data_IF_996209587845
#
_entry.id   IF_996209587845
#
_cell.length_a   1.000
_cell.length_b   1.000
_cell.length_c   1.000
_cell.angle_alpha   90.00
_cell.angle_beta   90.00
_cell.angle_gamma   90.00
#
_symmetry.space_group_name_H-M   'P 1'
#
loop_
_entity.id
_entity.type
_entity.pdbx_description
1 polymer ?
#
# COMPACT_ATOMS: atom_id res chain seq x y z
N UNK A 1 -11.41 -17.09 8.02
CA UNK A 1 -10.92 -17.38 7.06
C UNK A 1 -9.32 -17.99 7.16
N UNK A 2 -8.51 -19.26 7.42
CA UNK A 2 -7.59 -19.68 6.94
C UNK A 2 -7.86 -20.93 6.06
N UNK A 3 -6.50 -21.34 6.08
CA UNK A 3 -6.24 -22.85 5.50
C UNK A 3 -7.30 -23.66 5.41
N UNK A 4 -7.94 -24.29 4.63
CA UNK A 4 -8.73 -25.01 5.23
C UNK A 4 -8.42 -26.30 5.29
N UNK A 5 -7.15 -26.80 3.94
CA UNK A 5 -7.30 -28.19 4.23
C UNK A 5 -5.83 -28.60 3.62
N UNK A 6 -4.74 -28.50 3.85
CA UNK A 6 -3.17 -28.41 3.31
C UNK A 6 -2.91 -29.93 2.43
N UNK A 7 -4.03 -30.81 3.18
CA UNK A 7 -3.41 -32.24 2.22
C UNK A 7 -4.20 -32.23 0.64
N UNK A 8 -5.17 -31.48 0.71
CA UNK A 8 -5.69 -31.95 -1.44
C UNK A 8 -4.77 -30.46 -1.80
N UNK A 9 -4.79 -31.11 -2.81
CA UNK A 9 -4.55 -30.21 -4.52
C UNK A 9 -5.02 -28.99 -4.37
N UNK A 10 -6.19 -28.41 -4.07
CA UNK A 10 -7.02 -27.59 -4.19
C UNK A 10 -6.05 -26.30 -3.08
N UNK A 11 -6.12 -26.85 -1.76
CA UNK A 11 -5.42 -26.18 -0.80
C UNK A 11 -4.05 -25.88 -0.60
N UNK A 12 -2.94 -26.79 -1.92
CA UNK A 12 -2.06 -26.18 -1.79
C UNK A 12 -1.66 -25.04 -2.96
N UNK A 13 -2.70 -25.64 -3.76
CA UNK A 13 -2.93 -23.91 -4.91
C UNK A 13 -3.28 -23.13 -4.25
N UNK A 14 -3.89 -22.78 -3.32
CA UNK A 14 -4.55 -21.44 -2.29
C UNK A 14 -3.25 -21.03 -1.71
N UNK A 15 -1.97 -22.08 -0.90
CA UNK A 15 -0.93 -21.99 -0.04
C UNK A 15 0.29 -21.52 -1.32
N UNK A 16 0.36 -21.58 -2.45
CA UNK A 16 0.87 -21.58 -3.54
C UNK A 16 0.62 -20.27 -3.97
N UNK A 17 -0.56 -19.98 -4.31
CA UNK A 17 -1.02 -18.20 -4.80
C UNK A 17 -0.56 -17.01 -3.43
N UNK A 18 -0.86 -17.98 -2.15
CA UNK A 18 -0.41 -17.20 -1.25
C UNK A 18 0.58 -16.56 -0.68
N UNK A 19 1.61 -17.37 -0.96
CA UNK A 19 3.09 -17.46 -1.01
C UNK A 19 3.76 -16.98 -2.10
N UNK A 20 3.15 -16.84 -3.36
CA UNK A 20 3.44 -15.71 -4.26
C UNK A 20 4.10 -14.40 -3.76
N UNK A 21 2.87 -13.77 -3.30
CA UNK A 21 3.19 -12.49 -2.63
C UNK A 21 4.00 -12.28 -1.38
N UNK A 22 4.35 -13.23 -0.88
CA UNK A 22 4.52 -13.67 0.98
C UNK A 22 6.15 -14.63 1.11
N UNK A 23 6.98 -14.03 1.70
CA UNK A 23 7.80 -14.99 1.99
C UNK A 23 7.84 -15.89 3.38
N UNK A 24 6.85 -15.23 3.95
CA UNK A 24 6.09 -16.37 5.43
C UNK A 24 4.36 -15.97 5.74
N UNK A 25 4.18 -16.83 6.52
CA UNK A 25 2.90 -16.99 6.33
C UNK A 25 2.16 -15.16 7.27
N UNK A 26 2.47 -14.45 8.59
CA UNK A 26 2.41 -13.86 8.99
C UNK A 26 2.76 -12.46 9.11
N UNK A 27 4.60 -12.60 8.96
CA UNK A 27 5.79 -11.73 8.83
C UNK A 27 6.55 -11.28 7.53
N UNK A 28 7.73 -11.26 8.08
CA UNK A 28 9.34 -10.96 6.90
C UNK A 28 9.92 -12.26 7.87
N UNK A 29 9.10 -13.09 8.88
CA UNK A 29 10.47 -13.41 9.15
C UNK A 29 9.72 -14.75 9.57
N UNK A 30 10.64 -16.24 9.47
CA UNK A 30 9.96 -17.78 10.43
C UNK A 30 9.06 -17.43 11.38
N UNK A 31 8.14 -17.46 11.94
CA UNK A 31 7.27 -17.51 12.90
C UNK A 31 7.10 -18.71 13.20
N UNK A 32 6.21 -18.79 14.66
CA UNK A 32 5.20 -20.33 15.10
C UNK A 32 4.41 -20.23 13.62
N UNK A 33 3.77 -19.35 13.19
CA UNK A 33 2.37 -20.00 12.33
C UNK A 33 3.26 -20.68 11.03
N UNK A 34 4.41 -20.60 10.42
CA UNK A 34 5.39 -21.53 9.27
C UNK A 34 5.59 -22.14 10.20
N UNK A 35 5.60 -22.52 11.26
CA UNK A 35 6.13 -24.25 12.04
C UNK A 35 4.98 -24.93 11.80
N UNK A 36 3.67 -24.42 12.65
CA UNK A 36 2.53 -24.89 12.46
C UNK A 36 1.78 -25.77 11.31
N UNK A 37 1.97 -24.78 10.08
CA UNK A 37 1.69 -24.83 8.80
C UNK A 37 2.52 -25.61 7.80
N UNK A 38 3.75 -25.73 8.01
CA UNK A 38 4.60 -26.50 8.02
C UNK A 38 4.57 -28.18 8.64
N UNK A 39 4.16 -28.57 9.95
CA UNK A 39 3.60 -29.46 10.55
C UNK A 39 2.49 -30.17 10.17
N UNK A 40 1.64 -29.34 9.44
CA UNK A 40 0.40 -29.70 8.47
C UNK A 40 0.76 -30.43 7.10
N UNK A 41 1.86 -30.14 6.77
CA UNK A 41 2.45 -30.47 5.56
C UNK A 41 3.29 -31.67 5.49
N UNK A 42 2.51 -33.30 5.71
CA UNK A 42 3.22 -34.33 6.37
C UNK A 42 4.52 -34.69 5.26
N UNK A 43 4.28 -34.14 3.54
CA UNK A 43 5.81 -34.43 2.45
C UNK A 43 5.54 -33.08 2.11
N UNK A 44 7.27 -33.03 1.45
CA UNK A 44 7.36 -32.14 0.86
C UNK A 44 6.18 -32.11 -0.82
N UNK A 45 6.50 -30.93 -0.99
CA UNK A 45 5.01 -30.36 -1.81
C UNK A 45 6.04 -30.40 -3.18
N UNK A 46 5.52 -31.06 -4.52
CA UNK A 46 6.07 -31.32 -5.74
C UNK A 46 6.53 -29.68 -6.41
N UNK A 47 8.11 -29.34 -6.85
CA UNK A 47 8.13 -28.15 -6.51
C UNK A 47 7.97 -27.65 -8.65
N UNK A 48 7.36 -28.89 -9.22
CA UNK A 48 7.32 -28.52 -10.47
C UNK A 48 5.66 -27.98 -10.67
N UNK A 49 5.27 -27.96 -9.51
CA UNK A 49 3.45 -27.95 -9.64
C UNK A 49 3.23 -26.99 -8.60
N UNK A 50 3.82 -26.59 -7.66
CA UNK A 50 4.05 -25.53 -6.44
C UNK A 50 5.34 -25.13 -6.32
N UNK A 51 6.38 -24.08 -7.30
CA UNK A 51 7.06 -23.58 -6.65
C UNK A 51 7.54 -22.80 -5.20
N UNK A 52 6.52 -21.86 -5.39
CA UNK A 52 6.61 -20.56 -4.51
C UNK A 52 6.26 -21.98 -2.88
N UNK A 53 5.60 -22.27 -2.84
CA UNK A 53 5.39 -23.74 -1.49
C UNK A 53 6.63 -24.29 -0.84
N UNK A 54 7.33 -25.07 -2.74
CA UNK A 54 8.31 -25.74 -2.31
C UNK A 54 9.54 -25.14 -2.03
N UNK A 55 9.57 -23.96 -2.48
CA UNK A 55 10.44 -23.18 -2.08
C UNK A 55 10.67 -22.73 -0.21
N UNK A 56 9.35 -21.92 -0.01
CA UNK A 56 9.42 -21.87 1.38
C UNK A 56 9.77 -23.29 2.03
N UNK A 57 9.07 -24.50 1.80
CA UNK A 57 9.11 -25.30 2.67
C UNK A 57 10.67 -25.77 3.05
N UNK A 58 11.18 -25.82 1.49
CA UNK A 58 12.64 -25.97 2.02
C UNK A 58 13.44 -24.74 2.57
N UNK A 59 12.85 -23.83 3.14
CA UNK A 59 13.55 -22.92 4.01
C UNK A 59 13.37 -23.05 5.29
N UNK A 60 11.96 -23.36 5.38
CA UNK A 60 11.46 -23.82 7.16
C UNK A 60 12.00 -24.55 7.41
N UNK A 61 12.12 -25.85 6.71
CA UNK A 61 13.12 -26.98 6.88
C UNK A 61 14.57 -26.96 7.66
N UNK A 62 15.21 -25.76 7.50
CA UNK A 62 16.54 -25.24 8.16
C UNK A 62 16.16 -25.02 9.13
N UNK A 63 15.19 -24.85 9.40
CA UNK A 63 15.02 -24.14 10.98
C UNK A 63 14.62 -25.19 11.92
N UNK A 64 14.45 -26.44 11.82
CA UNK A 64 13.95 -27.52 12.29
C UNK A 64 13.97 -27.52 13.41
N UNK A 65 15.78 -27.38 13.94
CA UNK A 65 16.36 -27.20 15.18
C UNK A 65 16.00 -25.82 16.16
N UNK A 66 15.34 -25.10 15.63
CA UNK A 66 15.47 -23.41 16.29
C UNK A 66 13.43 -23.65 16.84
N UNK A 67 12.74 -24.71 16.35
CA UNK A 67 11.40 -24.35 15.95
C UNK A 67 10.99 -23.97 17.29
N UNK A 68 11.47 -24.41 18.52
CA UNK A 68 11.02 -24.02 19.84
C UNK A 68 11.48 -22.64 20.63
N UNK A 69 12.21 -21.63 19.66
CA UNK A 69 12.64 -20.30 19.74
C UNK A 69 12.13 -19.23 18.86
N UNK A 70 11.06 -19.83 18.28
CA UNK A 70 11.29 -18.62 17.24
C UNK A 70 9.80 -17.83 17.49
N UNK A 71 9.44 -16.79 17.56
CA UNK A 71 8.34 -15.91 18.03
C UNK A 71 7.06 -16.27 17.56
N UNK A 72 6.27 -16.23 18.29
CA UNK A 72 4.92 -16.41 17.46
C UNK A 72 3.70 -16.97 19.08
N UNK A 73 2.90 -17.35 18.46
CA UNK A 73 1.69 -18.06 19.14
C UNK A 73 1.56 -19.69 18.58
N UNK A 74 2.07 -20.51 19.29
CA UNK A 74 1.82 -21.93 19.24
C UNK A 74 0.79 -22.65 19.32
N UNK A 75 -0.85 -22.00 20.08
CA UNK A 75 -1.68 -22.76 20.34
C UNK A 75 -2.33 -22.51 19.06
N UNK A 76 -2.48 -21.68 17.94
CA UNK A 76 -3.05 -21.32 16.94
C UNK A 76 -2.99 -22.18 15.97
N UNK A 77 -4.26 -22.95 15.27
CA UNK A 77 -4.48 -23.92 14.77
C UNK A 77 -3.84 -23.39 12.96
N UNK A 78 -3.67 -24.05 12.08
CA UNK A 78 -3.26 -23.78 10.80
C UNK A 78 -4.11 -23.04 9.99
N UNK A 79 -5.85 -23.15 10.48
CA UNK A 79 -6.92 -23.16 9.94
C UNK A 79 -7.43 -21.47 10.64
N UNK A 80 -6.30 -20.89 11.39
CA UNK A 80 -6.24 -19.01 11.76
C UNK A 80 -5.57 -18.81 10.57
N UNK A 81 -4.68 -19.30 10.24
CA UNK A 81 -3.72 -18.40 9.07
C UNK A 81 -4.20 -18.61 7.76
N UNK A 82 -3.94 -17.59 6.91
CA UNK A 82 -4.45 -17.75 5.77
C UNK A 82 -4.97 -16.81 4.66
N UNK A 83 -5.48 -16.07 3.73
CA UNK A 83 -6.48 -14.68 3.09
C UNK A 83 -7.39 -15.07 3.67
N UNK A 84 -8.00 -14.12 4.36
CA UNK A 84 -9.43 -13.17 4.56
C UNK A 84 -10.06 -13.25 3.86
N UNK A 85 -11.27 -13.57 3.30
CA UNK A 85 -12.08 -13.67 1.63
C UNK A 85 -11.40 -13.95 0.71
N UNK A 86 -11.96 -15.05 -0.02
CA UNK A 86 -11.46 -15.07 -1.47
C UNK A 86 -11.53 -14.47 -2.25
N UNK A 87 -10.18 -14.48 -2.53
CA UNK A 87 -10.01 -14.37 -4.21
C UNK A 87 -9.79 -15.28 -5.23
N UNK A 88 -10.59 -15.96 -5.58
CA UNK A 88 -10.33 -17.06 -6.42
C UNK A 88 -9.95 -16.03 -7.89
N UNK A 89 -8.85 -16.16 -8.47
CA UNK A 89 -8.69 -15.79 -9.66
C UNK A 89 -8.39 -17.11 -10.35
N UNK A 90 -9.62 -16.89 -11.33
CA UNK A 90 -9.76 -17.42 -12.51
C UNK A 90 -8.80 -16.58 -13.51
N UNK A 91 -7.66 -17.28 -14.31
CA UNK A 91 -6.99 -16.84 -15.19
C UNK A 91 -7.14 -17.25 -16.43
N UNK A 92 -6.61 -16.37 -17.47
CA UNK A 92 -7.43 -16.61 -18.55
C UNK A 92 -7.38 -17.40 -20.24
N UNK A 93 -7.97 -17.88 -20.97
CA UNK A 93 -7.64 -17.70 -22.00
C UNK A 93 -8.81 -17.99 -23.18
N UNK A 94 -8.89 -17.09 -24.22
CA UNK A 94 -8.74 -16.90 -25.83
C UNK A 94 -9.51 -16.15 -26.33
N UNK A 95 -8.55 -15.08 -26.75
CA UNK A 95 -8.70 -14.25 -27.68
C UNK A 95 -9.60 -14.11 -29.18
N UNK A 96 -10.19 -12.98 -29.56
CA UNK A 96 -9.31 -12.23 -31.07
C UNK A 96 -9.90 -10.66 -30.89
N UNK A 97 -8.57 -10.05 -31.19
CA UNK A 97 -8.52 -8.68 -31.72
C UNK A 97 -9.53 -8.59 -32.70
N UNK A 98 -9.69 -6.58 -33.49
CA UNK A 98 -9.97 -5.83 -34.18
C UNK A 98 -11.03 -4.75 -33.73
N UNK A 99 -11.24 -3.42 -33.66
CA UNK A 99 -10.19 -2.80 -34.29
C UNK A 99 -10.40 -0.93 -33.48
N UNK A 100 -9.03 0.18 -33.81
CA UNK A 100 -8.97 1.20 -33.58
C UNK A 100 -10.04 1.75 -34.50
N UNK A 101 -10.84 2.63 -33.96
CA UNK A 101 -11.79 3.70 -34.74
C UNK A 101 -11.67 5.34 -33.17
N UNK A 102 -11.16 6.20 -34.21
CA UNK A 102 -11.45 7.24 -33.92
C UNK A 102 -12.45 8.42 -34.03
N UNK A 103 -12.85 8.87 -32.94
CA UNK A 103 -13.69 10.26 -33.42
C UNK A 103 -13.53 11.09 -31.33
N UNK A 104 -13.22 11.93 -31.43
CA UNK A 104 -13.43 13.17 -31.14
C UNK A 104 -14.75 13.53 -31.37
N UNK A 105 -15.91 13.56 -29.77
CA UNK A 105 -17.03 14.29 -30.20
C UNK A 105 -16.74 15.02 -29.33
N UNK A 106 -16.83 16.18 -29.57
CA UNK A 106 -16.62 17.82 -28.95
C UNK A 106 -18.26 18.03 -28.65
N UNK A 107 -18.17 18.01 -27.52
CA UNK A 107 -19.93 17.51 -26.80
C UNK A 107 -19.86 19.37 -26.32
N UNK A 108 -19.25 20.36 -27.17
CA UNK A 108 -19.43 21.42 -26.68
C UNK A 108 -19.12 22.68 -27.39
N UNK A 109 -19.60 22.61 -28.79
CA UNK A 109 -19.76 23.37 -29.61
C UNK A 109 -20.76 24.12 -30.21
N UNK A 110 -21.50 25.30 -29.22
CA UNK A 110 -22.47 26.53 -29.71
C UNK A 110 -23.94 26.11 -30.26
N UNK A 111 -24.67 26.03 -29.57
CA UNK A 111 -25.85 26.73 -30.13
C UNK A 111 -26.12 27.77 -31.37
N UNK A 112 -27.39 27.16 -32.29
CA UNK A 112 -27.75 28.49 -32.51
C UNK A 112 -29.64 27.77 -33.06
N UNK A 113 -30.49 28.90 -33.05
CA UNK A 113 -31.77 28.75 -32.96
C UNK A 113 -33.15 28.26 -34.29
N UNK A 114 -33.96 26.93 -34.32
CA UNK A 114 -34.96 26.96 -34.90
C UNK A 114 -35.39 25.75 -34.97
N UNK A 115 -36.78 25.29 -34.77
CA UNK A 115 -37.93 24.54 -34.19
C UNK A 115 -37.94 23.28 -34.93
N UNK A 116 -37.71 22.43 -34.23
CA UNK A 116 -38.08 21.15 -35.08
C UNK A 116 -39.02 19.61 -34.19
N UNK A 117 -40.38 19.43 -34.12
CA UNK A 117 -40.88 19.23 -33.47
C UNK A 117 -40.90 17.41 -33.12
N UNK A 118 -40.33 16.81 -33.87
CA UNK A 118 -39.50 15.60 -34.38
C UNK A 118 -38.36 15.44 -33.72
N UNK A 119 -37.41 16.02 -33.44
CA UNK A 119 -36.03 15.99 -32.90
C UNK A 119 -36.47 15.61 -30.90
N UNK A 120 -37.48 16.48 -30.80
CA UNK A 120 -37.86 16.29 -29.49
C UNK A 120 -38.57 15.15 -29.20
N UNK A 121 -39.42 14.61 -30.29
CA UNK A 121 -40.27 12.72 -30.26
C UNK A 121 -38.93 11.72 -30.28
N UNK A 122 -38.26 11.91 -31.08
CA UNK A 122 -36.47 11.28 -30.96
C UNK A 122 -36.16 11.20 -29.84
N UNK A 123 -36.43 12.28 -28.83
CA UNK A 123 -35.19 12.28 -27.79
C UNK A 123 -36.24 11.54 -26.51
N UNK A 124 -37.27 11.96 -26.62
CA UNK A 124 -38.53 11.46 -25.62
C UNK A 124 -38.63 9.90 -26.09
N UNK A 125 -38.55 9.43 -27.26
CA UNK A 125 -38.70 7.61 -27.86
C UNK A 125 -37.43 7.31 -26.84
N UNK A 126 -35.88 8.48 -27.18
CA UNK A 126 -34.91 7.21 -26.96
C UNK A 126 -35.14 7.77 -24.96
N UNK A 127 -35.11 8.76 -24.35
CA UNK A 127 -35.35 8.10 -23.01
C UNK A 127 -36.61 7.46 -22.53
N UNK A 128 -37.29 7.01 -22.91
CA UNK A 128 -38.39 6.06 -22.98
C UNK A 128 -37.70 4.89 -23.29
N UNK A 129 -37.14 4.52 -24.31
CA UNK A 129 -35.99 3.21 -24.81
C UNK A 129 -35.02 3.46 -22.98
N UNK A 130 -34.54 4.28 -22.81
CA UNK A 130 -33.85 4.73 -21.29
C UNK A 130 -34.47 4.37 -19.82
N UNK A 131 -35.39 4.55 -20.18
CA UNK A 131 -36.49 4.37 -18.53
C UNK A 131 -36.64 3.10 -18.75
N UNK A 132 -37.33 2.40 -19.92
CA UNK A 132 -37.46 0.93 -19.89
C UNK A 132 -36.23 -0.19 -20.03
N UNK A 133 -35.02 0.79 -19.95
CA UNK A 133 -34.14 -0.01 -19.77
C UNK A 133 -33.41 -0.17 -18.67
N UNK A 134 -33.39 0.71 -17.48
CA UNK A 134 -33.58 1.45 -16.21
C UNK A 134 -34.38 0.55 -15.86
N UNK A 135 -35.90 0.28 -15.99
CA UNK A 135 -36.85 -0.01 -15.21
C UNK A 135 -36.95 -1.48 -15.03
N UNK A 136 -35.93 -2.59 -16.26
CA UNK A 136 -35.23 -3.80 -16.11
C UNK A 136 -34.86 -4.06 -15.13
N UNK A 137 -33.68 -3.02 -14.50
CA UNK A 137 -32.49 -2.99 -13.26
C UNK A 137 -33.81 -2.85 -12.20
N UNK A 138 -34.49 -4.26 -11.70
CA UNK A 138 -35.08 -4.62 -10.77
C UNK A 138 -33.82 -4.33 -9.45
N UNK A 139 -34.58 -3.40 -8.78
CA UNK A 139 -33.09 -3.26 -7.64
C UNK A 139 -33.21 -4.18 -7.32
N UNK A 140 -31.91 -4.61 -6.59
CA UNK A 140 -31.53 -6.18 -6.01
C UNK A 140 -32.33 -5.89 -5.18
N UNK A 141 -33.18 -7.30 -4.20
CA UNK A 141 -33.60 -7.19 -2.99
C UNK A 141 -32.39 -7.06 -2.08
N UNK A 142 -32.74 -6.31 -1.00
CA UNK A 142 -32.87 -7.03 0.31
C UNK A 142 -32.24 -8.02 0.65
N UNK A 143 -31.31 -8.40 0.65
CA UNK A 143 -30.59 -9.85 1.52
C UNK A 143 -30.36 -9.90 2.30
N UNK A 144 -30.44 -10.45 3.67
CA UNK A 144 -29.97 -10.22 4.82
C UNK A 144 -29.81 -12.05 5.15
N UNK A 145 -28.47 -12.36 5.62
CA UNK A 145 -28.17 -13.61 5.97
C UNK A 145 -28.02 -13.50 7.22
N UNK A 146 -29.40 -14.50 8.06
CA UNK A 146 -29.48 -14.76 8.92
C UNK A 146 -28.92 -15.85 9.88
N UNK A 147 -28.37 -15.94 10.92
CA UNK A 147 -28.25 -17.53 11.63
C UNK A 147 -29.07 -17.85 12.62
N UNK A 148 -29.57 -18.78 12.28
CA UNK A 148 -31.04 -18.83 13.51
C UNK A 148 -30.14 -20.22 14.30
N UNK A 149 -30.63 -20.32 16.03
CA UNK A 149 -29.95 -21.67 16.84
C UNK A 149 -31.06 -21.84 17.11
N UNK A 150 -31.76 -22.95 16.65
CA UNK A 150 -32.71 -23.79 17.37
C UNK A 150 -32.36 -24.74 18.48
N UNK A 151 -33.07 -24.46 19.72
CA UNK A 151 -32.75 -25.39 20.97
C UNK A 151 -34.32 -26.02 20.89
N UNK A 152 -33.77 -27.80 21.08
CA UNK A 152 -34.70 -28.69 21.45
C UNK A 152 -34.80 -29.02 23.02
N UNK A 153 -35.92 -29.49 23.51
CA UNK A 153 -36.73 -30.18 24.23
C UNK A 153 -35.28 -30.98 25.52
N UNK A 154 -35.14 -31.82 24.55
CA UNK A 154 -34.01 -33.12 25.67
C UNK A 154 -33.00 -33.74 24.30
N UNK A 155 -32.10 -34.40 25.33
CA UNK A 155 -30.68 -35.65 24.69
C UNK A 155 -31.39 -36.15 23.85
N UNK A 156 -32.54 -37.20 23.75
CA UNK A 156 -32.86 -38.01 23.47
C UNK A 156 -34.03 -37.93 21.82
N UNK A 157 -33.69 -36.68 21.33
CA UNK A 157 -34.85 -35.72 20.38
C UNK A 157 -34.08 -36.24 19.09
N UNK A 158 -34.80 -36.53 17.96
CA UNK A 158 -34.03 -36.85 16.53
C UNK A 158 -33.81 -35.76 16.14
N UNK A 159 -32.60 -35.09 16.14
CA UNK A 159 -31.53 -33.79 15.82
C UNK A 159 -32.06 -33.95 13.69
N UNK A 160 -32.12 -35.47 13.51
CA UNK A 160 -32.50 -35.35 11.67
C UNK A 160 -33.84 -34.92 11.24
N UNK A 161 -34.94 -35.56 12.05
CA UNK A 161 -36.24 -34.98 12.18
C UNK A 161 -36.45 -33.50 12.20
N UNK A 162 -35.85 -33.29 12.94
CA UNK A 162 -35.88 -31.57 13.36
C UNK A 162 -35.72 -30.88 12.20
N UNK A 163 -34.15 -31.26 11.68
CA UNK A 163 -33.92 -30.51 10.43
C UNK A 163 -34.29 -30.71 9.46
N UNK A 164 -35.17 -31.87 8.86
CA UNK A 164 -35.94 -32.26 8.32
C UNK A 164 -37.47 -31.08 8.18
N UNK A 165 -37.94 -31.10 9.40
CA UNK A 165 -39.11 -30.52 9.76
C UNK A 165 -39.14 -28.43 9.73
N UNK A 166 -37.62 -27.89 9.88
CA UNK A 166 -37.22 -26.71 9.49
C UNK A 166 -37.05 -26.78 8.33
N UNK A 167 -36.10 -27.86 7.30
CA UNK A 167 -36.16 -27.19 6.12
C UNK A 167 -37.57 -27.18 4.93
N UNK A 168 -38.37 -28.01 5.92
CA UNK A 168 -39.64 -28.15 4.82
C UNK A 168 -40.48 -27.30 5.00
N UNK A 169 -40.02 -26.22 5.67
CA UNK A 169 -41.10 -24.68 5.29
C UNK A 169 -40.59 -24.05 4.19
N UNK A 170 -40.91 -23.71 3.09
CA UNK A 170 -40.95 -23.19 2.18
C UNK A 170 -41.95 -21.70 1.76
N UNK A 171 -41.13 -20.75 2.50
CA UNK A 171 -41.80 -19.41 1.66
C UNK A 171 -40.71 -18.62 0.98
N UNK A 172 -41.55 -17.79 0.05
CA UNK A 172 -41.20 -17.09 -1.40
C UNK A 172 -40.23 -15.93 -0.82
N UNK A 173 -38.90 -15.88 -0.91
CA UNK A 173 -37.91 -15.45 -1.07
C UNK A 173 -36.71 -15.57 0.25
N UNK A 174 -37.10 -16.88 0.79
CA UNK A 174 -36.20 -17.65 1.54
C UNK A 174 -35.41 -19.11 0.56
N UNK A 175 -34.29 -19.03 1.55
CA UNK A 175 -33.34 -19.68 1.30
C UNK A 175 -32.31 -20.33 2.20
N UNK A 176 -32.91 -21.86 2.66
CA UNK A 176 -32.11 -22.47 3.64
C UNK A 176 -30.43 -22.82 3.24
N UNK A 177 -29.40 -22.44 4.26
CA UNK A 177 -27.75 -22.63 4.01
C UNK A 177 -27.22 -23.87 4.73
N UNK A 178 -26.55 -23.82 5.40
CA UNK A 178 -26.04 -24.97 5.49
C UNK A 178 -26.09 -24.88 7.18
N UNK A 179 -26.50 -26.41 7.73
CA UNK A 179 -26.72 -26.87 9.06
C UNK A 179 -25.52 -26.81 10.07
N UNK A 180 -25.30 -26.62 11.07
CA UNK A 180 -24.22 -27.29 12.15
C UNK A 180 -24.73 -27.26 13.49
N UNK A 181 -24.32 -29.13 14.10
CA UNK A 181 -24.55 -29.33 15.57
C UNK A 181 -23.87 -28.05 16.48
N UNK A 182 -24.23 -27.74 17.46
CA UNK A 182 -23.07 -27.41 18.12
C UNK A 182 -23.78 -27.82 19.52
N UNK A 183 -22.84 -27.95 20.41
CA UNK A 183 -22.99 -29.11 22.10
C UNK A 183 -22.82 -27.75 22.86
N UNK A 184 -24.28 -28.02 23.11
CA UNK A 184 -24.53 -26.34 25.04
C UNK A 184 -24.03 -27.93 25.60
N UNK A 185 -23.38 -27.51 26.71
CA UNK A 185 -23.30 -27.65 28.04
C UNK A 185 -23.87 -29.10 28.47
N UNK A 186 -24.13 -30.40 29.16
CA UNK A 186 -25.15 -30.78 29.52
C UNK A 186 -25.66 -31.92 28.64
N UNK A 187 -25.08 -32.30 27.27
CA UNK A 187 -25.40 -33.28 26.53
C UNK A 187 -26.32 -32.87 25.38
N UNK A 188 -27.02 -31.73 25.28
CA UNK A 188 -27.77 -30.93 24.53
C UNK A 188 -27.32 -30.20 23.62
N UNK A 189 -27.15 -30.47 22.18
CA UNK A 189 -26.68 -30.38 20.91
C UNK A 189 -27.35 -28.69 20.26
N UNK A 190 -27.48 -28.23 20.00
CA UNK A 190 -28.29 -26.62 19.39
C UNK A 190 -28.35 -27.32 18.26
N UNK A 191 -29.01 -26.93 17.15
CA UNK A 191 -29.06 -26.99 15.50
C UNK A 191 -28.69 -25.38 15.59
N UNK A 192 -27.78 -25.08 14.65
CA UNK A 192 -27.29 -23.79 14.19
C UNK A 192 -27.74 -23.66 12.46
N UNK A 193 -28.64 -22.94 11.68
CA UNK A 193 -28.92 -23.19 10.63
C UNK A 193 -28.30 -21.54 10.18
N UNK A 194 -28.12 -21.70 8.66
CA UNK A 194 -28.09 -20.34 8.03
C UNK A 194 -28.72 -20.37 6.89
N UNK A 195 -29.92 -19.07 7.06
CA UNK A 195 -31.14 -18.86 6.13
C UNK A 195 -30.55 -17.50 5.29
N UNK A 196 -30.77 -17.29 3.86
CA UNK A 196 -30.64 -15.98 2.64
C UNK A 196 -32.25 -15.85 2.99
N UNK A 197 -32.85 -14.46 3.42
CA UNK A 197 -34.23 -13.72 3.34
C UNK A 197 -33.68 -12.71 2.62
N UNK A 198 -35.02 -12.60 1.61
CA UNK A 198 -35.26 -11.40 0.62
C UNK A 198 -35.97 -10.56 2.38
N UNK A 199 -35.62 -9.37 2.31
CA UNK A 199 -36.07 -8.69 3.63
C UNK A 199 -37.66 -7.88 3.46
N UNK A 200 -37.73 -7.52 2.38
CA UNK A 200 -39.08 -6.73 1.92
C UNK A 200 -39.97 -7.74 1.58
N UNK A 201 -39.89 -9.15 1.47
CA UNK A 201 -40.90 -10.31 1.87
C UNK A 201 -41.16 -11.10 3.14
N UNK A 202 -40.57 -11.53 3.76
CA UNK A 202 -40.28 -12.52 4.96
C UNK A 202 -39.65 -11.87 5.74
N UNK A 203 -40.68 -11.36 6.95
CA UNK A 203 -40.26 -11.18 8.12
C UNK A 203 -39.94 -11.94 9.12
N UNK A 204 -38.48 -11.36 9.95
CA UNK A 204 -38.16 -12.87 11.04
C UNK A 204 -38.93 -12.89 12.08
N UNK A 205 -39.85 -11.96 12.38
CA UNK A 205 -40.91 -12.99 13.49
C UNK A 205 -41.96 -13.67 13.23
N UNK A 206 -42.75 -13.62 11.97
CA UNK A 206 -43.07 -14.71 11.70
C UNK A 206 -42.67 -16.11 10.96
N UNK A 207 -41.23 -15.91 10.83
CA UNK A 207 -40.48 -17.00 10.60
C UNK A 207 -40.12 -17.61 11.72
N UNK A 208 -39.97 -16.66 13.24
CA UNK A 208 -39.80 -17.58 14.80
C UNK A 208 -40.81 -18.43 15.02
N UNK A 209 -42.12 -17.78 14.61
CA UNK A 209 -43.13 -17.93 15.21
C UNK A 209 -43.64 -19.37 14.02
N UNK A 210 -43.33 -19.76 12.78
CA UNK A 210 -43.87 -20.53 12.17
C UNK A 210 -42.66 -21.81 12.96
N UNK A 211 -41.46 -21.51 13.24
CA UNK A 211 -40.57 -22.67 13.84
C UNK A 211 -41.21 -22.43 15.73
N UNK A 212 -41.73 -22.06 16.25
CA UNK A 212 -42.37 -22.16 17.72
C UNK A 212 -43.51 -22.91 17.41
N UNK A 213 -44.25 -23.28 16.18
CA UNK A 213 -45.40 -23.64 16.01
C UNK A 213 -45.56 -25.19 16.15
N UNK A 214 -43.98 -25.52 16.07
CA UNK A 214 -43.42 -27.59 16.53
C UNK A 214 -43.75 -27.83 17.35
N UNK A 215 -44.35 -27.35 18.69
CA UNK A 215 -44.55 -27.28 19.74
C UNK A 215 -43.72 -28.37 20.68
N UNK A 216 -43.60 -29.96 19.95
CA UNK A 216 -43.08 -31.36 19.86
C UNK A 216 -41.44 -31.14 19.79
N UNK A 217 -40.95 -30.07 19.63
CA UNK A 217 -39.46 -30.56 18.79
C UNK A 217 -38.59 -29.15 19.31
N UNK A 218 -39.21 -28.08 19.32
CA UNK A 218 -38.39 -26.94 19.36
C UNK A 218 -38.83 -26.25 20.78
N UNK A 219 -37.95 -25.72 21.20
CA UNK A 219 -37.81 -24.92 23.12
C UNK A 219 -38.30 -23.70 23.15
N UNK A 220 -37.28 -23.18 21.73
CA UNK A 220 -37.16 -21.62 21.40
C UNK A 220 -35.98 -21.70 20.33
N UNK A 221 -35.99 -20.74 19.41
CA UNK A 221 -35.50 -20.22 18.52
C UNK A 221 -34.84 -18.86 18.92
N UNK A 222 -33.79 -18.65 18.41
CA UNK A 222 -32.88 -17.40 18.93
C UNK A 222 -32.08 -16.98 17.48
N UNK A 223 -32.08 -15.75 17.27
CA UNK A 223 -31.32 -15.22 16.15
C UNK A 223 -29.57 -14.94 16.80
N UNK A 224 -28.64 -15.91 16.52
CA UNK A 224 -27.10 -15.59 16.66
C UNK A 224 -26.57 -14.62 15.82
N UNK A 225 -26.53 -14.26 14.57
CA UNK A 225 -26.31 -13.38 13.63
C UNK A 225 -27.01 -12.80 12.48
N UNK A 226 -27.17 -11.42 12.42
CA UNK A 226 -28.09 -11.01 11.33
C UNK A 226 -26.75 -10.25 10.62
N UNK A 227 -26.63 -10.81 9.57
CA UNK A 227 -25.84 -9.83 8.57
C UNK A 227 -26.73 -9.03 7.47
N UNK A 228 -27.22 -8.08 7.67
CA UNK A 228 -28.22 -7.43 6.46
C UNK A 228 -26.81 -6.80 5.12
N UNK A 229 -27.06 -7.55 3.97
CA UNK A 229 -26.21 -7.23 2.92
C UNK A 229 -26.94 -5.99 2.40
N UNK A 230 -26.54 -4.66 3.13
CA UNK A 230 -27.03 -3.13 2.86
C UNK A 230 -26.28 -2.99 1.61
N UNK A 231 -26.52 -2.56 0.56
CA UNK A 231 -25.67 -2.07 -0.75
C UNK A 231 -24.58 -0.67 -0.42
N UNK A 232 -24.86 -0.48 0.60
CA UNK A 232 -23.48 0.76 1.32
C UNK A 232 -22.43 0.38 1.17
N UNK A 233 -22.18 -0.68 0.19
CA UNK A 233 -20.85 -1.69 -0.33
C UNK A 233 -20.45 -0.52 -1.51
N UNK A 234 -21.61 -0.36 -2.14
CA UNK A 234 -20.98 0.22 -3.98
C UNK A 234 -20.73 1.84 -3.56
N UNK A 235 -20.73 2.66 -1.84
CA UNK A 235 -20.30 4.21 -1.81
C UNK A 235 -19.09 4.16 -1.29
N UNK A 236 -19.18 2.89 -0.44
CA UNK A 236 -17.49 2.64 0.26
C UNK A 236 -16.57 1.58 -0.91
N UNK A 237 -17.16 0.84 -1.29
CA UNK A 237 -16.24 0.61 -2.39
C UNK A 237 -15.88 1.22 -3.78
N UNK A 238 -16.72 2.26 -4.16
CA UNK A 238 -16.16 3.34 -4.85
C UNK A 238 -15.15 4.46 -4.53
N UNK A 239 -15.38 4.73 -3.53
CA UNK A 239 -14.34 5.44 -2.38
C UNK A 239 -13.37 4.74 -1.88
N UNK A 240 -13.04 3.62 -1.06
CA UNK A 240 -12.24 2.79 -1.30
C UNK A 240 -11.32 2.53 -2.47
N UNK A 241 -11.59 2.15 -3.54
CA UNK A 241 -10.86 1.81 -4.80
C UNK A 241 -10.23 3.57 -5.39
N UNK A 242 -11.38 4.23 -5.38
CA UNK A 242 -10.18 5.65 -5.48
C UNK A 242 -9.34 6.08 -3.93
N UNK A 243 -9.57 5.59 -2.69
CA UNK A 243 -8.73 5.41 -2.08
C UNK A 243 -6.84 4.34 -2.27
N UNK A 244 -7.53 3.39 -3.11
CA UNK A 244 -6.20 2.27 -3.24
C UNK A 244 -5.78 2.93 -4.27
N UNK A 245 -5.82 3.43 -5.68
CA UNK A 245 -5.05 3.79 -6.66
C UNK A 245 -4.55 4.85 -6.39
N UNK A 246 -5.13 5.87 -5.55
CA UNK A 246 -4.80 6.99 -4.77
C UNK A 246 -3.16 6.90 -3.79
N UNK A 247 -3.62 5.71 -3.04
CA UNK A 247 -2.50 5.35 -2.28
C UNK A 247 -0.94 4.72 -2.66
N UNK A 248 -1.34 4.32 -4.37
CA UNK A 248 -0.02 3.66 -4.55
C UNK A 248 1.33 4.57 -4.35
N UNK A 249 1.45 5.97 -5.33
CA UNK A 249 2.45 6.55 -5.44
C UNK A 249 2.62 7.30 -3.78
N UNK A 250 1.89 7.82 -2.93
CA UNK A 250 2.54 7.46 -1.29
C UNK A 250 3.22 6.62 -1.27
N UNK A 251 3.25 5.37 -1.20
CA UNK A 251 3.60 3.97 -0.47
C UNK A 251 5.71 4.33 -1.30
N UNK A 252 4.97 4.52 -2.83
CA UNK A 252 6.23 4.96 -3.44
C UNK A 252 7.44 5.80 -2.80
N UNK A 253 6.81 7.09 -2.77
CA UNK A 253 7.64 7.78 -1.92
C UNK A 253 8.20 7.64 -1.04
N UNK A 254 7.05 6.80 -0.19
CA UNK A 254 8.05 6.84 1.58
C UNK A 254 8.87 5.64 1.36
N UNK A 255 8.70 4.48 0.41
CA UNK A 255 9.75 3.42 -0.13
C UNK A 255 10.57 3.91 -0.61
N UNK A 256 10.95 5.19 -1.58
CA UNK A 256 12.21 5.77 -1.51
C UNK A 256 12.81 6.60 -0.76
N UNK A 257 12.08 7.17 -0.01
CA UNK A 257 12.86 8.01 1.54
C UNK A 257 13.13 6.66 2.11
N UNK A 258 12.87 5.82 2.49
CA UNK A 258 13.79 4.58 2.89
C UNK A 258 14.81 3.95 2.42
N UNK A 259 14.99 3.85 0.96
CA UNK A 259 15.69 3.30 0.37
C UNK A 259 17.13 4.01 0.48
N UNK A 260 16.56 5.83 0.27
CA UNK A 260 17.71 6.81 0.52
C UNK A 260 18.14 7.22 1.83
N UNK A 261 17.74 6.75 2.54
CA UNK A 261 18.45 5.98 3.88
C UNK A 261 19.65 5.36 4.27
N UNK A 262 19.79 4.76 3.66
CA UNK A 262 21.12 3.42 3.22
C UNK A 262 21.82 3.75 2.17
N UNK A 263 21.18 4.46 1.78
CA UNK A 263 22.75 5.08 0.30
C UNK A 263 23.58 6.27 0.73
N UNK A 264 24.64 6.07 0.40
CA UNK A 264 25.78 6.90 0.37
C UNK A 264 25.47 8.28 -0.72
N UNK A 265 24.89 7.92 -1.86
CA UNK A 265 24.78 8.96 -2.86
C UNK A 265 23.27 9.66 -2.45
N UNK A 266 22.59 10.92 -2.77
CA UNK A 266 21.40 10.74 -2.61
C UNK A 266 21.01 10.42 -3.88
N UNK A 267 19.77 10.01 -4.60
CA UNK A 267 18.82 9.41 -5.48
C UNK A 267 18.30 10.46 -6.42
N UNK A 268 18.27 10.84 -7.53
CA UNK A 268 17.49 11.78 -8.31
C UNK A 268 15.96 11.76 -8.01
N UNK A 269 15.70 13.61 -7.73
CA UNK A 269 14.67 13.98 -7.08
C UNK A 269 13.29 13.15 -8.06
N UNK A 270 12.45 12.85 -7.23
CA UNK A 270 11.17 12.42 -7.86
C UNK A 270 10.07 13.54 -8.30
N UNK A 271 10.16 14.27 -9.29
CA UNK A 271 9.20 15.38 -8.86
C UNK A 271 7.93 14.70 -9.55
N UNK A 272 7.59 13.62 -10.46
CA UNK A 272 6.28 13.51 -10.96
C UNK A 272 5.97 12.84 -10.07
N UNK A 273 6.25 12.04 -9.27
CA UNK A 273 5.54 11.58 -8.03
C UNK A 273 4.84 12.69 -6.76
N UNK A 274 5.70 13.28 -6.46
CA UNK A 274 5.54 14.64 -5.98
C UNK A 274 4.25 15.63 -6.40
N UNK A 275 4.65 15.90 -8.10
CA UNK A 275 3.63 16.81 -8.92
C UNK A 275 2.32 15.75 -8.51
N UNK A 276 2.31 14.20 -8.95
CA UNK A 276 0.75 13.58 -9.13
C UNK A 276 0.39 14.07 -7.15
N UNK A 277 1.26 13.31 -6.57
CA UNK A 277 0.55 13.49 -4.62
C UNK A 277 -0.04 15.03 -4.64
N UNK A 278 0.80 16.20 -5.62
CA UNK A 278 0.31 17.54 -4.86
C UNK A 278 -0.98 17.69 -5.72
N UNK A 279 -1.39 17.32 -6.96
CA UNK A 279 -2.21 17.20 -8.23
C UNK A 279 -3.34 16.41 -7.40
N UNK A 280 -3.40 15.39 -6.30
CA UNK A 280 -4.59 14.91 -5.91
C UNK A 280 -5.15 15.32 -4.19
N UNK A 281 -3.37 15.62 -3.72
CA UNK A 281 -4.43 16.88 -2.44
C UNK A 281 -5.00 17.54 -3.29
N UNK A 282 -4.67 18.81 -4.65
CA UNK A 282 -5.94 19.58 -4.60
C UNK A 282 -6.81 19.03 -5.43
N UNK A 283 -7.06 17.83 -5.84
CA UNK A 283 -8.29 17.56 -6.27
C UNK A 283 -9.49 17.08 -4.91
N UNK A 284 -8.77 16.57 -3.94
CA UNK A 284 -9.31 16.40 -2.77
C UNK A 284 -9.53 17.38 -1.85
N UNK A 285 -9.38 18.98 -2.18
CA UNK A 285 -9.47 19.65 -1.84
C UNK A 285 -10.98 20.47 -2.56
N UNK A 286 -10.96 20.14 -3.76
CA UNK A 286 -11.99 20.59 -4.76
C UNK A 286 -13.06 20.11 -4.06
N UNK A 287 -12.92 18.49 -4.44
CA UNK A 287 -14.04 17.42 -3.73
C UNK A 287 -15.03 18.22 -2.55
N UNK A 288 -13.65 18.45 -1.46
CA UNK A 288 -14.32 18.91 -0.25
C UNK A 288 -15.30 20.05 -0.02
N UNK A 289 -14.74 21.30 -1.54
CA UNK A 289 -15.24 22.02 -1.66
C UNK A 289 -16.77 22.09 -2.30
N UNK A 290 -16.97 21.18 -3.49
CA UNK A 290 -18.61 20.40 -3.75
C UNK A 290 -19.26 20.16 -2.54
N UNK A 291 -18.10 19.33 -1.57
CA UNK A 291 -19.33 19.11 -0.63
C UNK A 291 -20.02 20.30 0.35
N UNK A 292 -19.23 21.03 0.46
CA UNK A 292 -20.00 22.11 1.09
C UNK A 292 -20.25 23.15 0.45
N UNK A 293 -20.32 23.57 -0.99
CA UNK A 293 -21.04 24.19 -1.65
C UNK A 293 -22.72 24.63 -1.19
N UNK A 294 -23.47 23.54 -1.25
CA UNK A 294 -24.30 23.53 -0.86
C UNK A 294 -25.00 23.99 0.64
N UNK A 295 -23.88 23.79 1.34
CA UNK A 295 -24.11 24.51 2.73
C UNK A 295 -23.42 25.94 3.23
N UNK A 296 -22.90 26.80 1.79
CA UNK A 296 -22.17 27.66 1.51
C UNK A 296 -23.10 28.66 1.56
N UNK A 297 -24.00 29.99 2.58
CA UNK A 297 -24.66 30.88 2.27
C UNK A 297 -24.04 32.31 1.14
N UNK A 298 -25.23 32.74 0.77
CA UNK A 298 -24.68 34.28 -0.12
C UNK A 298 -23.79 35.16 0.88
N UNK A 299 -23.73 35.02 1.71
CA UNK A 299 -23.28 35.82 2.37
C UNK A 299 -22.16 35.70 3.45
N UNK A 300 -21.31 34.28 3.00
CA UNK A 300 -20.52 33.77 3.50
C UNK A 300 -20.46 33.02 4.85
N UNK A 301 -21.05 32.90 5.28
CA UNK A 301 -21.54 31.79 6.24
C UNK A 301 -21.71 30.35 6.09
N UNK A 302 -21.36 29.44 7.04
CA UNK A 302 -20.99 28.37 6.89
C UNK A 302 -22.41 27.32 7.80
N UNK A 303 -23.39 26.89 7.12
CA UNK A 303 -24.88 26.43 7.56
C UNK A 303 -24.74 25.43 7.94
N UNK A 304 -23.15 23.98 8.09
CA UNK A 304 -23.04 23.15 7.77
C UNK A 304 -22.92 22.31 9.66
N UNK A 305 -24.37 21.55 9.93
CA UNK A 305 -24.47 20.74 10.82
C UNK A 305 -23.63 19.54 11.08
N UNK A 306 -22.80 19.36 11.51
CA UNK A 306 -22.58 17.19 11.10
C UNK A 306 -23.30 16.54 12.08
N UNK A 307 -24.31 17.03 12.49
CA UNK A 307 -25.10 15.83 13.44
C UNK A 307 -26.39 15.63 12.47
N UNK A 308 -26.57 17.02 11.38
CA UNK A 308 -27.96 16.45 11.12
C UNK A 308 -27.80 16.24 9.53
N UNK A 309 -26.59 15.76 8.74
CA UNK A 309 -26.04 15.34 8.14
C UNK A 309 -24.76 14.29 8.11
N UNK A 310 -24.46 13.59 8.84
CA UNK A 310 -23.96 12.34 9.30
C UNK A 310 -23.06 11.85 8.07
N UNK A 311 -23.11 11.68 7.01
CA UNK A 311 -22.79 10.74 5.74
C UNK A 311 -22.10 12.09 4.86
N UNK A 312 -22.32 13.27 5.11
CA UNK A 312 -21.04 14.37 4.57
C UNK A 312 -20.34 14.66 5.01
N UNK A 313 -20.68 14.67 7.07
CA UNK A 313 -19.81 14.54 8.07
C UNK A 313 -18.10 13.68 7.74
N UNK A 314 -18.94 12.23 7.66
CA UNK A 314 -17.79 11.05 7.35
C UNK A 314 -16.89 11.26 5.87
N UNK A 315 -17.82 11.84 5.19
CA UNK A 315 -17.33 12.25 4.18
C UNK A 315 -16.05 13.21 4.18
N UNK A 316 -16.26 14.37 4.66
CA UNK A 316 -15.48 15.45 4.60
C UNK A 316 -14.54 14.83 5.42
N UNK A 317 -14.33 14.26 6.67
CA UNK A 317 -13.43 13.80 7.37
C UNK A 317 -12.68 12.89 6.97
N UNK A 318 -13.18 12.09 6.23
CA UNK A 318 -12.68 11.20 4.96
C UNK A 318 -11.41 11.73 4.67
N UNK A 319 -12.25 12.75 3.47
CA UNK A 319 -11.03 13.70 2.87
C UNK A 319 -9.85 14.65 3.42
N UNK A 320 -10.50 14.95 4.42
CA UNK A 320 -9.35 15.71 5.41
C UNK A 320 -8.49 14.82 6.12
N UNK A 321 -8.48 13.72 6.70
CA UNK A 321 -7.81 12.48 7.03
C UNK A 321 -7.09 12.07 5.98
N UNK A 322 -7.41 11.83 4.63
CA UNK A 322 -6.38 11.83 3.29
C UNK A 322 -5.43 12.43 3.44
N UNK A 323 -5.84 13.72 2.91
CA UNK A 323 -5.29 15.11 2.81
C UNK A 323 -3.97 15.34 3.80
N UNK A 324 -4.17 14.71 4.93
CA UNK A 324 -3.15 14.99 6.18
C UNK A 324 -2.09 13.96 6.14
N UNK A 325 -2.59 12.45 5.24
CA UNK A 325 -1.65 11.79 5.36
C UNK A 325 -0.62 11.71 4.21
N UNK A 326 -1.54 12.94 2.78
CA UNK A 326 -0.43 13.43 1.70
C UNK A 326 0.44 14.48 2.21
N UNK A 327 0.04 15.24 2.88
CA UNK A 327 0.73 16.17 3.50
C UNK A 327 1.90 15.17 4.28
N UNK A 328 1.97 14.18 5.42
CA UNK A 328 2.07 13.76 5.65
C UNK A 328 4.21 13.03 5.52
N UNK A 329 3.09 12.13 4.49
CA UNK A 329 4.00 11.60 3.64
C UNK A 329 5.26 12.36 2.73
N UNK A 330 5.33 13.41 2.00
CA UNK A 330 5.40 14.11 1.44
C UNK A 330 6.73 15.25 2.41
N UNK A 331 6.09 15.72 3.25
CA UNK A 331 6.82 16.02 4.55
C UNK A 331 7.99 15.31 4.79
N UNK A 332 7.36 14.17 5.41
CA UNK A 332 8.70 12.79 5.62
C UNK A 332 9.78 12.72 4.71
N UNK A 333 9.15 12.60 3.72
CA UNK A 333 10.26 12.62 2.09
C UNK A 333 11.06 13.71 2.09
N UNK A 334 10.74 14.65 2.07
CA UNK A 334 11.69 15.67 1.97
C UNK A 334 12.57 16.22 3.01
N UNK A 335 12.30 15.65 4.45
CA UNK A 335 12.81 15.97 5.77
C UNK A 335 13.93 15.01 5.23
N UNK A 336 13.37 14.17 5.27
CA UNK A 336 14.42 12.30 4.64
C UNK A 336 15.81 12.84 3.95
N UNK A 337 15.47 13.92 2.86
CA UNK A 337 16.25 14.16 2.01
C UNK A 337 17.23 15.19 2.14
N UNK A 338 16.40 16.82 2.69
CA UNK A 338 17.23 17.65 3.55
C UNK A 338 18.03 17.16 4.90
N UNK A 339 17.80 16.07 5.51
CA UNK A 339 18.95 15.42 6.46
C UNK A 339 20.30 15.21 5.70
N UNK A 340 19.80 14.45 4.45
CA UNK A 340 21.21 13.52 4.01
C UNK A 340 21.90 14.67 3.16
N UNK A 341 21.13 15.80 2.84
CA UNK A 341 21.77 17.44 1.93
C UNK A 341 22.64 18.04 3.12
N UNK A 342 21.82 18.00 4.48
CA UNK A 342 22.69 18.44 5.07
C UNK A 342 23.65 17.66 5.68
N UNK A 343 23.72 16.09 5.84
CA UNK A 343 24.93 15.64 5.96
C UNK A 343 25.75 15.62 5.05
N UNK A 344 25.46 16.01 3.85
CA UNK A 344 26.70 16.14 2.69
C UNK A 344 27.33 17.52 2.93
N UNK A 345 26.56 18.56 2.90
CA UNK A 345 27.09 19.40 3.12
C UNK A 345 27.89 19.43 4.48
N UNK A 346 27.71 19.00 5.62
CA UNK A 346 28.92 19.19 6.49
C UNK A 346 29.72 17.98 6.81
N UNK A 347 29.77 17.02 5.77
CA UNK A 347 30.78 16.64 5.31
C UNK A 347 31.76 17.11 3.80
N UNK A 348 31.50 18.31 3.66
CA UNK A 348 32.32 19.16 2.85
C UNK A 348 31.96 18.95 1.62
N UNK A 349 31.19 18.53 0.76
CA UNK A 349 30.44 18.11 -0.08
C UNK A 349 29.73 19.41 -1.07
N UNK A 350 30.24 20.49 -1.92
CA UNK A 350 29.53 21.31 -2.24
C UNK A 350 28.81 21.14 -3.31
N UNK A 351 27.68 21.79 -3.62
CA UNK A 351 26.38 21.55 -4.66
C UNK A 351 27.39 21.30 -6.02
N UNK A 352 28.24 21.51 -6.08
CA UNK A 352 28.95 21.36 -7.60
C UNK A 352 29.25 19.52 -7.31
N UNK A 353 30.00 19.63 -6.42
CA UNK A 353 30.67 17.90 -6.39
C UNK A 353 29.36 17.42 -5.95
N UNK A 354 28.46 17.60 -5.69
CA UNK A 354 26.85 16.71 -5.43
C UNK A 354 26.16 16.73 -7.27
N UNK A 355 26.62 17.73 -7.49
CA UNK A 355 25.76 17.72 -9.31
C UNK A 355 26.35 16.47 -9.89
N UNK A 356 28.38 16.77 -9.78
CA UNK A 356 29.36 15.88 -10.19
C UNK A 356 29.27 14.83 -10.08
N UNK A 357 29.41 14.21 -8.47
CA UNK A 357 28.64 12.68 -8.28
C UNK A 357 27.43 12.17 -8.92
N UNK A 358 26.40 12.64 -9.34
CA UNK A 358 25.69 12.01 -9.91
C UNK A 358 25.73 12.13 -11.52
N UNK A 359 26.71 12.26 -12.23
CA UNK A 359 26.94 12.33 -13.27
C UNK A 359 28.02 10.61 -13.82
N UNK A 360 29.01 10.66 -12.45
CA UNK A 360 29.68 9.82 -12.33
C UNK A 360 29.27 8.13 -12.20
N UNK A 361 28.15 8.43 -11.61
CA UNK A 361 27.31 6.99 -11.48
C UNK A 361 26.61 6.49 -12.67
N UNK A 362 26.37 7.55 -13.39
CA UNK A 362 26.32 6.80 -15.03
C UNK A 362 27.27 6.34 -16.37
N UNK A 363 28.40 6.68 -16.16
CA UNK A 363 29.34 6.44 -16.68
C UNK A 363 29.90 5.39 -16.36
N UNK A 364 29.53 3.94 -15.85
CA UNK A 364 30.46 3.09 -15.55
C UNK A 364 30.04 1.25 -16.80
N UNK A 365 29.18 1.85 -17.73
CA UNK A 365 28.57 1.24 -18.13
C UNK A 365 28.72 1.35 -19.64
N UNK A 366 29.96 2.16 -20.30
CA UNK A 366 30.03 2.56 -21.90
C UNK A 366 31.50 2.46 -22.42
N UNK A 367 31.69 2.07 -22.70
CA UNK A 367 33.31 2.11 -23.25
C UNK A 367 33.67 3.23 -24.43
N UNK A 368 35.15 3.62 -24.52
CA UNK A 368 35.34 4.77 -24.45
C UNK A 368 35.03 4.91 -26.22
N UNK A 369 33.94 6.10 -26.21
CA UNK A 369 34.21 6.07 -28.10
C UNK A 369 34.72 7.70 -27.61
N UNK A 370 35.34 7.84 -28.49
CA UNK A 370 36.05 9.48 -28.89
C UNK A 370 35.22 10.05 -29.95
N UNK A 371 34.53 11.24 -29.19
CA UNK A 371 34.20 11.99 -30.14
C UNK A 371 34.14 13.20 -29.05
N UNK A 372 35.15 14.55 -29.68
CA UNK A 372 35.40 15.74 -29.23
C UNK A 372 33.79 16.72 -29.98
N UNK A 373 33.37 17.13 -29.47
CA UNK A 373 32.02 18.05 -29.50
C UNK A 373 31.63 18.48 -28.73
N UNK A 374 32.42 20.27 -28.26
CA UNK A 374 31.55 21.23 -27.80
C UNK A 374 29.83 21.06 -27.40
N UNK A 375 29.35 20.64 -26.90
CA UNK A 375 27.99 20.77 -26.18
C UNK A 375 27.87 20.91 -24.51
N UNK A 376 27.20 22.17 -24.10
CA UNK A 376 26.88 22.77 -23.17
C UNK A 376 25.98 21.25 -22.41
N UNK A 377 26.41 19.90 -22.12
CA UNK A 377 25.58 19.07 -21.72
C UNK A 377 24.99 19.09 -20.22
N UNK A 378 23.39 19.92 -20.51
CA UNK A 378 22.67 19.96 -19.19
C UNK A 378 22.69 18.82 -18.41
N UNK A 379 23.79 18.32 -17.93
CA UNK A 379 24.10 17.57 -16.84
C UNK A 379 22.87 17.55 -15.78
N UNK A 380 22.16 16.22 -15.77
CA UNK A 380 21.17 15.95 -14.98
C UNK A 380 21.08 15.98 -13.58
N UNK A 381 21.35 17.07 -13.03
CA UNK A 381 21.74 17.20 -11.76
C UNK A 381 20.73 16.07 -11.19
N UNK A 382 21.02 15.28 -9.64
CA UNK A 382 19.94 14.41 -8.93
C UNK A 382 19.09 15.63 -8.12
N UNK A 383 19.39 16.85 -8.00
CA UNK A 383 18.67 17.84 -6.98
C UNK A 383 17.62 18.52 -8.23
N UNK A 384 16.54 18.74 -7.44
CA UNK A 384 15.61 19.91 -7.86
C UNK A 384 16.43 21.23 -7.59
N UNK A 385 15.90 22.29 -8.32
CA UNK A 385 16.18 23.45 -8.48
C UNK A 385 15.97 24.54 -6.78
N UNK A 386 14.86 23.95 -6.37
CA UNK A 386 14.68 24.22 -5.12
C UNK A 386 15.38 23.47 -4.04
N UNK A 387 16.15 22.06 -4.21
CA UNK A 387 16.75 21.69 -3.22
C UNK A 387 18.58 22.39 -3.40
N UNK A 388 18.68 22.58 -4.91
CA UNK A 388 20.00 23.35 -5.35
C UNK A 388 19.83 24.80 -4.14
N UNK A 389 18.73 25.93 -4.56
CA UNK A 389 18.84 26.72 -3.54
C UNK A 389 18.86 26.86 -2.31
N UNK A 390 18.17 25.54 -1.61
CA UNK A 390 17.97 25.32 -0.50
C UNK A 390 19.76 25.45 0.19
N UNK A 391 20.69 23.91 -0.49
CA UNK A 391 21.71 23.92 -0.29
C UNK A 391 22.42 24.88 0.13
N UNK A 392 22.57 26.02 -0.97
CA UNK A 392 23.16 27.04 -1.25
C UNK A 392 23.15 27.79 0.20
N UNK A 393 21.71 28.17 0.30
CA UNK A 393 21.51 29.08 1.83
C UNK A 393 21.85 28.22 2.78
N UNK A 394 21.77 27.14 2.90
CA UNK A 394 22.65 26.28 4.14
C UNK A 394 24.21 26.15 4.06
N UNK A 395 25.09 26.52 3.20
CA UNK A 395 25.61 26.80 3.22
C UNK A 395 26.34 27.99 3.15
N UNK A 396 26.13 28.77 3.07
CA UNK A 396 26.23 29.98 3.43
C UNK A 396 25.61 30.82 4.74
N UNK A 397 24.82 29.67 5.23
CA UNK A 397 24.56 29.76 6.98
C UNK A 397 25.64 28.93 7.43
N UNK A 398 26.22 28.14 7.21
CA UNK A 398 27.21 27.37 7.45
C UNK A 398 28.53 27.93 7.48
N UNK A 399 28.79 28.91 6.39
CA UNK A 399 30.08 29.55 6.65
C UNK A 399 29.92 30.81 7.75
N UNK A 400 28.58 31.17 7.32
CA UNK A 400 28.61 32.42 8.50
C UNK A 400 28.46 32.21 10.18
N UNK A 401 28.31 30.90 10.24
CA UNK A 401 28.43 30.16 11.31
C UNK A 401 30.10 29.59 11.57
N UNK A 402 30.37 29.11 10.50
CA UNK A 402 32.24 28.71 10.90
C UNK A 402 32.79 30.13 11.04
N UNK A 403 32.43 31.72 10.57
CA UNK A 403 33.21 32.54 10.71
C UNK A 403 33.04 33.28 11.94
N UNK A 404 32.43 32.96 13.12
CA UNK A 404 33.08 33.15 14.68
C UNK A 404 33.81 32.71 14.77
N UNK A 405 34.28 31.14 14.30
CA UNK A 405 35.44 30.16 15.20
C UNK A 405 36.47 30.42 13.94
N UNK A 406 37.34 31.19 13.74
CA UNK A 406 38.75 30.82 12.48
C UNK A 406 39.53 29.38 13.14
N UNK A 407 39.58 29.47 14.53
CA UNK A 407 40.44 28.42 14.94
C UNK A 407 40.43 27.24 15.28
N UNK A 408 38.89 26.81 15.18
CA UNK A 408 38.36 25.52 14.79
C UNK A 408 37.46 24.93 13.78
N UNK A 409 37.83 24.02 13.43
CA UNK A 409 36.96 23.60 11.74
C UNK A 409 36.11 22.74 12.29
N UNK A 410 34.69 23.11 12.34
CA UNK A 410 33.72 22.51 12.52
C UNK A 410 32.92 21.43 11.35
N UNK A 411 33.67 21.43 10.30
CA UNK A 411 33.39 20.49 9.26
C UNK A 411 34.94 19.33 9.58
N UNK A 412 36.11 19.63 9.61
CA UNK A 412 37.05 18.01 10.26
C UNK A 412 36.34 17.20 10.34
N UNK A 413 37.53 16.32 10.47
CA UNK A 413 37.28 14.90 10.78
C UNK A 413 36.78 15.02 12.28
N UNK A 414 35.51 13.83 13.06
CA UNK A 414 35.19 13.32 13.69
C UNK A 414 35.90 12.46 14.48
N UNK A 415 36.80 11.55 13.97
CA UNK A 415 38.01 11.00 14.35
C UNK A 415 39.21 11.51 14.82
N UNK A 416 39.42 11.46 16.41
CA UNK A 416 40.64 11.89 16.91
C UNK A 416 41.60 11.48 16.29
N UNK A 417 42.93 12.50 15.90
CA UNK A 417 44.20 12.26 14.75
C UNK A 417 44.74 10.69 15.92
N UNK A 418 45.58 10.34 15.77
CA UNK A 418 46.12 9.30 16.11
C UNK A 418 47.94 9.84 16.03
N UNK A 419 48.11 10.19 14.91
CA UNK A 419 49.74 10.56 14.58
C UNK A 419 49.33 11.65 13.95
N UNK A 420 50.40 13.27 14.22
CA UNK A 420 50.47 14.13 13.29
C UNK A 420 51.07 14.13 11.66
N UNK A 421 51.18 13.15 11.32
CA UNK A 421 51.65 13.38 10.28
C UNK A 421 51.41 11.68 9.75
N UNK A 422 51.00 11.71 8.38
CA UNK A 422 50.30 10.39 7.75
C UNK A 422 50.75 10.13 6.40
N UNK A 423 51.04 8.49 6.00
CA UNK A 423 51.53 8.81 4.58
C UNK A 423 50.14 8.64 3.83
N UNK A 424 50.05 9.33 2.54
CA UNK A 424 48.95 9.04 1.91
C UNK A 424 49.29 8.80 0.29
N UNK A 425 48.40 7.98 -0.51
CA UNK A 425 48.98 7.54 -2.09
C UNK A 425 47.81 8.88 -2.42
N UNK A 426 48.55 9.33 -3.37
CA UNK A 426 47.35 10.25 -4.24
C UNK A 426 46.41 8.96 -5.79
N UNK A 427 45.37 8.83 -5.62
CA UNK A 427 44.81 8.48 -6.24
C UNK A 427 44.12 9.15 -7.64
N UNK A 428 44.02 10.66 -7.69
CA UNK A 428 43.84 11.13 -9.10
C UNK A 428 44.37 12.26 -8.96
N UNK A 429 45.08 12.86 -9.96
CA UNK A 429 45.88 14.24 -10.07
C UNK A 429 45.25 15.36 -9.31
N UNK A 430 45.65 16.23 -8.52
CA UNK A 430 45.13 17.43 -7.81
C UNK A 430 46.20 18.37 -7.87
N UNK A 431 47.29 18.36 -9.03
CA UNK A 431 47.61 19.47 -9.07
C UNK A 431 48.61 19.49 -8.24
N UNK A 432 49.19 21.02 -7.95
CA UNK A 432 49.96 21.87 -6.81
C UNK A 432 48.89 21.96 -5.83
N UNK A 433 49.71 21.38 -4.92
CA UNK A 433 48.90 22.16 -3.48
C UNK A 433 49.82 22.69 -2.69
N UNK A 434 49.03 23.98 -1.43
CA UNK A 434 49.91 24.73 -1.10
C UNK A 434 49.72 23.89 0.62
N UNK A 435 51.03 23.49 0.78
CA UNK A 435 50.95 23.05 2.54
C UNK A 435 52.10 24.23 3.85
N UNK A 436 51.80 23.77 5.03
CA UNK A 436 51.86 25.22 5.57
C UNK A 436 54.14 24.92 5.50
N UNK A 437 54.32 23.68 5.11
CA UNK A 437 55.95 23.57 4.75
C UNK A 437 56.03 24.35 3.34
N UNK A 438 55.53 24.47 2.44
CA UNK A 438 55.69 24.55 0.31
C UNK A 438 54.92 23.68 -0.30
N UNK A 439 54.92 23.80 -1.19
CA UNK A 439 53.71 23.57 -2.84
C UNK A 439 54.35 22.24 -2.52
N UNK A 440 53.42 21.02 -2.79
CA UNK A 440 53.22 20.15 -3.57
C UNK A 440 53.04 19.59 -4.38
N UNK A 441 53.23 18.82 -5.37
CA UNK A 441 52.35 18.23 -6.92
C UNK A 441 52.27 17.34 -6.72
N UNK A 442 50.40 17.21 -6.32
CA UNK A 442 49.89 15.43 -6.54
C UNK A 442 49.79 14.87 -7.55
N UNK A 443 50.70 13.97 -8.03
CA UNK A 443 50.66 12.90 -9.12
C UNK A 443 50.40 12.08 -9.11
N UNK A 444 49.27 11.46 -9.87
CA UNK A 444 48.28 9.74 -9.73
C UNK A 444 49.68 9.04 -9.41
N UNK A 445 49.18 7.70 -8.23
CA UNK A 445 50.20 7.09 -7.66
C UNK A 445 51.49 7.17 -7.29
N UNK A 446 51.75 8.50 -6.73
CA UNK A 446 53.01 9.02 -6.31
C UNK A 446 52.17 8.97 -4.42
N UNK A 447 53.40 8.82 -3.81
CA UNK A 447 53.03 8.77 -2.32
C UNK A 447 54.17 9.61 -1.59
N UNK A 448 53.25 10.17 -0.63
CA UNK A 448 54.04 11.79 0.43
C UNK A 448 53.89 10.86 1.91
N UNK A 449 54.57 11.63 2.50
CA UNK A 449 54.55 11.62 3.86
C UNK A 449 54.27 13.55 4.25
N UNK A 450 53.03 13.71 4.95
CA UNK A 450 52.26 14.84 5.04
C UNK A 450 51.70 15.14 6.13
N UNK A 451 51.92 16.11 6.64
CA UNK A 451 50.79 16.85 8.07
C UNK A 451 49.30 16.33 7.68
N UNK A 452 48.58 15.39 8.49
CA UNK A 452 47.36 14.89 8.36
C UNK A 452 46.11 16.01 7.94
N UNK A 453 46.59 17.47 8.68
CA UNK A 453 45.49 18.12 8.77
C UNK A 453 45.53 19.59 7.05
N UNK A 454 46.25 19.22 6.53
CA UNK A 454 46.76 19.64 4.95
C UNK A 454 46.00 18.93 4.05
N UNK A 455 45.79 17.53 4.67
CA UNK A 455 45.33 16.63 3.30
C UNK A 455 44.08 16.21 3.78
N UNK A 456 43.41 16.01 4.99
CA UNK A 456 42.01 15.71 5.29
C UNK A 456 41.19 15.96 4.25
N UNK A 457 40.70 17.42 3.95
CA UNK A 457 39.90 17.77 2.47
C UNK A 457 39.93 16.51 1.50
N UNK A 458 41.10 17.04 0.81
CA UNK A 458 41.50 15.77 -0.19
C UNK A 458 41.25 14.34 0.16
N UNK A 459 41.60 13.50 1.47
CA UNK A 459 41.30 12.50 1.91
C UNK A 459 40.02 12.31 1.76
N UNK A 460 39.16 13.19 2.12
CA UNK A 460 37.95 13.36 1.98
C UNK A 460 36.72 13.08 0.89
N UNK A 461 37.31 14.17 -0.12
CA UNK A 461 37.55 14.14 -1.65
C UNK A 461 37.50 12.54 -2.68
N UNK A 462 38.48 11.97 -2.04
CA UNK A 462 38.57 10.52 -2.36
C UNK A 462 40.08 10.64 -3.68
N UNK A 463 40.48 11.96 -3.45
CA UNK A 463 41.95 12.34 -4.43
C UNK A 463 43.34 11.49 -3.66
N UNK A 464 43.22 11.29 -2.50
CA UNK A 464 44.44 10.59 -1.60
C UNK A 464 43.61 9.25 -0.73
N UNK A 465 44.50 8.28 -0.67
CA UNK A 465 43.59 7.44 0.36
C UNK A 465 45.26 7.14 1.34
N UNK A 466 44.92 7.33 2.61
CA UNK A 466 45.72 7.03 3.53
C UNK A 466 46.56 5.63 3.95
N UNK A 467 47.80 5.39 3.92
CA UNK A 467 48.42 4.05 4.04
C UNK A 467 48.90 4.14 5.16
N UNK A 468 48.14 3.29 6.14
CA UNK A 468 48.07 2.78 7.55
C UNK A 468 47.61 3.70 8.41
#
# INVERSE_FOLDING_TARGET
MGFTDLLTDAGLAVLNSYLLTRSYIIDYAVSQADVVVFKALSTAPAADKYPNVARWYKHVATYEDEFATLPGDASKPYTAYGPEASELTINPAKAPAAEEDDDDVDLFGSDDEEEDAEAARVREERLAEYRKKKEGKVKPAAKSVVTLDVKPWDDETDMKALEESVRSIDQDGLVWGASKLVAVGFGIKKLQINLVIEDDKVSLDDLQDTIAGFEDYVQSSDVVAMQKLLDLCWCLELSVARLLVRTHELYLAVQHAKRTQNLAHLPPYQTEIVRAVTREVRDLDKDVAQLLEPYQDDAGGSSFDPTTDKATACALLVDHLAMRRNKRCLLAYHRTRTEKLEELVWRGSDVVDLAEASSHAQEGNNGPDIHAGTGSGSGSSSLSPQEEDYVRQYSDLLAAYKGQWTDIDLTGSLEPPRDLFIDVRVLKDAGEIQTEYGSITLSRNSQFYVRQGDVERLIAQGYLQKLG
#
